data_IF_142908659360
#
_entry.id   IF_142908659360
#
_cell.length_a   1.000
_cell.length_b   1.000
_cell.length_c   1.000
_cell.angle_alpha   90.00
_cell.angle_beta   90.00
_cell.angle_gamma   90.00
#
_symmetry.space_group_name_H-M   'P 1'
#
loop_
_entity.id
_entity.type
_entity.pdbx_description
1 polymer ?
#
# COMPACT_ATOMS: atom_id res chain seq x y z
N UNK A 1 15.81 14.04 1.43
CA UNK A 1 15.15 15.52 1.17
C UNK A 1 14.07 15.09 1.95
N UNK A 2 12.85 13.87 1.98
CA UNK A 2 11.85 13.71 2.33
C UNK A 2 11.83 14.53 3.87
N UNK A 3 12.83 14.09 4.91
CA UNK A 3 12.64 14.07 6.06
C UNK A 3 12.62 15.83 6.63
N UNK A 4 12.95 16.52 5.66
CA UNK A 4 12.98 18.25 5.64
C UNK A 4 11.52 18.68 5.64
N UNK A 5 10.50 17.72 4.70
CA UNK A 5 9.23 18.12 5.00
C UNK A 5 8.53 18.14 5.37
N UNK A 6 8.05 18.96 6.22
CA UNK A 6 6.95 19.02 7.65
C UNK A 6 5.20 19.23 7.12
N UNK A 7 4.81 18.72 7.83
CA UNK A 7 2.96 19.09 7.23
C UNK A 7 3.08 20.41 7.40
N UNK A 8 3.08 21.52 7.88
CA UNK A 8 3.48 22.74 8.14
C UNK A 8 4.10 23.52 6.65
N UNK A 9 4.91 22.93 6.29
CA UNK A 9 5.40 23.79 4.75
C UNK A 9 5.10 22.97 3.96
N UNK A 10 3.74 22.09 4.00
CA UNK A 10 2.80 21.61 2.59
C UNK A 10 2.11 22.84 2.40
N UNK A 11 1.51 22.84 4.20
CA UNK A 11 -0.14 23.56 4.57
C UNK A 11 0.42 24.67 3.77
N UNK A 12 1.75 25.59 4.07
CA UNK A 12 1.79 26.66 3.77
C UNK A 12 2.33 26.69 2.21
N UNK A 13 3.38 26.02 1.42
CA UNK A 13 3.28 26.11 0.23
C UNK A 13 1.53 26.27 -0.51
N UNK A 14 0.43 24.93 -0.03
CA UNK A 14 -0.87 25.55 -0.62
C UNK A 14 -1.23 27.16 -0.35
N UNK A 15 -1.16 27.64 0.96
CA UNK A 15 -2.10 28.66 1.39
C UNK A 15 -1.17 29.70 0.62
N UNK A 16 0.08 29.70 0.19
CA UNK A 16 1.23 30.56 -0.95
C UNK A 16 0.42 30.69 -1.87
N UNK A 17 -0.29 29.22 -2.27
CA UNK A 17 -0.49 29.67 -3.93
C UNK A 17 -1.79 29.17 -4.08
N UNK A 18 -2.53 29.64 -3.16
CA UNK A 18 -4.39 29.59 -2.92
C UNK A 18 -4.80 30.39 -4.18
N UNK A 19 -4.38 31.21 -4.92
CA UNK A 19 -4.64 31.58 -5.41
C UNK A 19 -4.81 31.06 -7.06
N UNK A 20 -3.76 29.86 -7.12
CA UNK A 20 -3.73 29.26 -8.46
C UNK A 20 -4.37 27.64 -7.48
N UNK A 21 -3.75 27.55 -6.53
CA UNK A 21 -4.38 26.22 -6.00
C UNK A 21 -6.03 26.84 -5.32
N UNK A 22 -6.95 26.55 -6.15
CA UNK A 22 -8.45 26.45 -6.09
C UNK A 22 -8.88 25.44 -4.91
N UNK A 23 -8.67 24.11 -5.03
CA UNK A 23 -8.76 23.06 -5.02
C UNK A 23 -8.42 21.79 -4.88
N UNK A 24 -7.59 21.25 -3.62
CA UNK A 24 -6.64 20.75 -3.42
C UNK A 24 -7.26 19.13 -2.69
N UNK A 25 -6.73 18.54 -3.29
CA UNK A 25 -6.44 16.88 -2.76
C UNK A 25 -5.24 15.93 -2.02
N UNK A 26 -4.82 16.17 -1.03
CA UNK A 26 -3.61 15.74 -0.51
C UNK A 26 -3.68 14.25 -0.23
N UNK A 27 -2.50 13.48 -0.59
CA UNK A 27 -2.64 12.55 -0.59
C UNK A 27 -1.37 12.05 0.29
N UNK A 28 -0.63 10.47 0.41
CA UNK A 28 0.54 10.26 1.43
C UNK A 28 1.34 10.19 0.52
N UNK A 29 1.51 9.69 -1.11
CA UNK A 29 2.72 9.05 -2.02
C UNK A 29 2.34 9.41 -3.68
N UNK A 30 3.74 8.91 -4.06
CA UNK A 30 3.53 8.98 -5.23
C UNK A 30 2.76 8.16 -6.71
N UNK A 31 1.96 6.69 -5.32
CA UNK A 31 1.63 6.09 -6.10
C UNK A 31 -0.44 7.21 -5.93
N UNK A 32 -0.34 7.23 -5.46
CA UNK A 32 -2.09 7.93 -5.19
C UNK A 32 -1.95 9.11 -5.80
N UNK A 33 -0.50 9.93 -6.43
CA UNK A 33 -0.74 10.86 -7.05
C UNK A 33 -1.29 10.80 -8.27
N UNK A 34 -0.41 9.26 -8.82
CA UNK A 34 -0.43 8.50 -9.95
C UNK A 34 -1.78 8.63 -10.56
N UNK A 35 -2.70 8.02 -9.27
CA UNK A 35 -3.75 7.33 -9.41
C UNK A 35 -5.13 8.24 -9.49
N UNK A 36 -4.42 9.27 -8.48
CA UNK A 36 -5.93 10.60 -8.72
C UNK A 36 -5.68 11.34 -10.08
N UNK A 37 -4.26 11.45 -10.48
CA UNK A 37 -4.44 12.17 -11.20
C UNK A 37 -5.09 12.05 -12.75
N UNK A 38 -5.86 10.54 -12.72
CA UNK A 38 -6.24 10.17 -13.52
C UNK A 38 -7.95 10.66 -13.56
N UNK A 39 -8.33 10.22 -12.51
CA UNK A 39 -10.06 10.70 -11.96
C UNK A 39 -10.03 11.94 -10.88
N UNK A 40 -9.03 13.34 -11.16
CA UNK A 40 -9.25 14.18 -10.30
C UNK A 40 -9.90 15.49 -11.68
N UNK A 41 -10.91 16.29 -11.17
CA UNK A 41 -11.36 17.50 -11.71
C UNK A 41 -10.41 18.23 -12.70
N UNK A 42 -10.68 18.58 -13.61
CA UNK A 42 -9.80 19.24 -13.95
C UNK A 42 -8.83 20.95 -13.44
N UNK A 43 -9.75 21.30 -12.36
CA UNK A 43 -9.20 22.69 -11.74
C UNK A 43 -8.65 22.03 -10.51
N UNK A 44 -9.08 21.04 -9.88
CA UNK A 44 -7.90 19.97 -8.54
C UNK A 44 -6.55 20.11 -9.17
N UNK A 45 -6.11 20.37 -7.62
CA UNK A 45 -4.23 19.86 -7.54
C UNK A 45 -4.26 18.99 -6.65
N UNK A 46 -2.32 18.02 -7.12
CA UNK A 46 -2.59 17.14 -5.77
C UNK A 46 -1.72 17.44 -5.36
N UNK A 47 -0.96 17.13 -4.29
CA UNK A 47 0.04 17.14 -3.08
C UNK A 47 0.22 16.34 -2.59
N UNK A 48 1.53 15.81 -2.32
CA UNK A 48 1.64 14.37 -1.43
C UNK A 48 2.68 15.10 -0.09
N UNK A 49 1.90 14.63 0.57
CA UNK A 49 2.23 14.68 2.35
C UNK A 49 3.38 14.05 2.93
N UNK A 50 3.38 12.80 2.38
CA UNK A 50 4.28 12.01 2.92
C UNK A 50 3.96 11.05 4.13
N UNK A 51 2.89 10.76 4.06
CA UNK A 51 2.59 9.52 5.42
C UNK A 51 1.37 10.15 5.53
N UNK A 52 0.09 9.48 6.02
CA UNK A 52 -1.34 9.74 6.01
C UNK A 52 -1.41 10.19 7.44
N UNK A 53 -0.40 10.47 8.63
CA UNK A 53 -0.51 11.46 9.51
C UNK A 53 0.11 12.83 9.24
N UNK A 54 0.78 13.27 8.17
CA UNK A 54 1.03 14.30 7.59
C UNK A 54 -0.08 15.00 6.49
N UNK A 55 -0.69 13.83 5.84
CA UNK A 55 -2.38 14.65 5.16
C UNK A 55 -3.11 14.73 6.16
N UNK A 56 -3.30 14.46 7.75
CA UNK A 56 -4.44 14.97 8.59
C UNK A 56 -3.70 16.33 9.08
N UNK A 57 -2.60 16.66 9.45
CA UNK A 57 -1.61 17.40 10.03
C UNK A 57 -2.10 18.64 9.23
N UNK A 58 -1.96 18.64 7.78
CA UNK A 58 -2.05 19.55 6.65
C UNK A 58 -3.76 19.88 6.63
N UNK A 59 -4.33 18.96 6.11
CA UNK A 59 -5.95 19.44 6.12
C UNK A 59 -5.87 20.10 7.58
N UNK A 60 -6.24 19.99 8.39
CA UNK A 60 -6.56 20.30 9.73
C UNK A 60 -5.78 21.66 9.91
N UNK A 61 -4.37 21.83 9.55
CA UNK A 61 -3.66 23.20 9.02
C UNK A 61 -4.09 23.97 8.15
N UNK A 62 -5.07 23.85 7.05
CA UNK A 62 -5.90 24.11 5.55
C UNK A 62 -7.06 25.21 6.42
N UNK A 63 -7.88 23.83 7.10
CA UNK A 63 -9.40 24.05 7.61
C UNK A 63 -9.33 25.03 8.76
N UNK A 64 -8.18 25.24 9.84
CA UNK A 64 -7.55 25.96 10.66
C UNK A 64 -7.46 28.01 10.38
N UNK A 65 -6.77 27.55 9.08
CA UNK A 65 -6.84 28.76 8.22
C UNK A 65 -7.43 29.34 7.60
N UNK A 66 -9.05 28.94 7.45
CA UNK A 66 -10.04 29.23 6.72
C UNK A 66 -10.00 28.80 5.27
N UNK A 67 -9.18 28.02 5.28
CA UNK A 67 -8.72 27.27 3.64
C UNK A 67 -10.23 25.60 3.33
N UNK A 68 -11.13 25.66 3.31
CA UNK A 68 -11.89 24.65 3.07
C UNK A 68 -12.33 24.14 2.44
N UNK A 69 -11.27 24.10 0.86
CA UNK A 69 -11.39 23.57 -0.40
C UNK A 69 -10.80 22.39 -0.39
N UNK A 70 -10.53 21.63 0.61
CA UNK A 70 -9.51 20.81 0.83
C UNK A 70 -10.02 19.77 1.17
N UNK A 71 -9.55 18.55 0.88
CA UNK A 71 -9.58 17.24 0.77
C UNK A 71 -8.49 16.02 0.98
N UNK A 72 -8.43 15.27 2.17
CA UNK A 72 -7.44 14.34 2.06
C UNK A 72 -7.79 12.80 2.36
N UNK A 73 -6.60 12.00 1.85
CA UNK A 73 -7.35 10.34 1.11
C UNK A 73 -5.70 9.76 1.93
N UNK A 74 -5.87 8.83 2.56
CA UNK A 74 -5.20 7.88 3.40
C UNK A 74 -5.21 6.49 3.01
N UNK A 75 -4.75 5.72 3.14
CA UNK A 75 -4.29 4.47 3.29
C UNK A 75 -4.98 3.47 4.48
N UNK A 76 -6.09 2.85 4.04
CA UNK A 76 -6.88 2.27 5.10
C UNK A 76 -5.66 1.69 6.55
N UNK A 77 -4.83 1.19 5.78
CA UNK A 77 -4.08 0.20 6.15
C UNK A 77 -4.03 -0.77 7.58
N UNK A 78 -3.93 -0.88 8.34
CA UNK A 78 -4.70 -1.27 9.32
C UNK A 78 -5.17 -1.10 10.46
N UNK A 79 -5.61 0.68 10.46
CA UNK A 79 -6.63 0.97 11.15
C UNK A 79 -7.70 0.33 11.38
N UNK A 80 -9.02 -0.03 10.57
CA UNK A 80 -9.81 -0.86 11.64
C UNK A 80 -9.16 -2.06 12.11
N UNK A 81 -8.55 -2.66 12.36
CA UNK A 81 -7.75 -4.12 13.06
C UNK A 81 -7.08 -3.61 14.45
N UNK A 82 -6.42 -2.55 14.32
CA UNK A 82 -5.38 -1.61 15.35
C UNK A 82 -5.77 -0.71 15.00
N UNK A 83 -6.68 0.15 16.15
CA UNK A 83 -7.56 1.38 15.88
C UNK A 83 -6.23 2.58 16.20
N UNK A 84 -6.12 3.75 16.00
CA UNK A 84 -5.23 4.02 16.32
C UNK A 84 -5.79 5.56 16.75
N UNK A 85 -5.24 6.48 17.47
CA UNK A 85 -5.38 7.40 18.39
C UNK A 85 -6.06 8.81 17.79
N UNK A 86 -6.02 8.76 16.73
CA UNK A 86 -6.21 9.95 15.83
C UNK A 86 -7.69 10.31 15.33
N UNK A 87 -7.93 11.63 15.55
CA UNK A 87 -9.27 11.86 15.28
C UNK A 87 -8.77 12.43 13.90
N UNK A 88 -9.68 11.56 12.77
CA UNK A 88 -9.83 11.81 10.97
C UNK A 88 -10.81 12.82 11.24
N UNK A 89 -10.01 13.87 10.41
CA UNK A 89 -11.42 15.28 9.84
C UNK A 89 -12.09 14.88 8.79
N UNK A 90 -13.06 15.38 8.86
CA UNK A 90 -14.49 14.71 8.03
C UNK A 90 -14.61 14.89 6.08
N UNK A 91 -12.94 15.74 5.84
CA UNK A 91 -12.83 15.86 4.16
C UNK A 91 -11.47 15.07 4.12
N UNK A 92 -11.48 13.87 5.36
CA UNK A 92 -10.40 13.01 4.72
C UNK A 92 -11.24 11.93 4.87
N UNK A 93 -10.44 10.79 4.11
CA UNK A 93 -11.26 9.63 3.53
C UNK A 93 -10.10 8.53 3.30
N UNK A 94 -10.67 7.43 3.69
CA UNK A 94 -9.58 6.10 3.48
C UNK A 94 -10.04 5.24 2.31
N UNK A 95 -9.03 4.70 1.57
CA UNK A 95 -9.16 3.30 0.87
C UNK A 95 -9.69 2.18 0.89
N UNK A 96 -10.64 2.11 -0.42
CA UNK A 96 -11.66 0.48 0.46
C UNK A 96 -10.44 -0.97 0.80
N UNK A 97 -9.61 -1.22 0.22
CA UNK A 97 -8.62 -1.71 0.36
C UNK A 97 -7.40 -1.41 1.28
N UNK A 98 -6.32 -2.46 1.33
CA UNK A 98 -4.94 -2.07 2.40
C UNK A 98 -4.58 -0.83 1.86
N UNK A 99 -4.74 -0.62 0.77
CA UNK A 99 -3.52 0.80 -0.03
C UNK A 99 -4.55 0.60 -1.32
N UNK A 100 -3.89 1.74 -1.73
CA UNK A 100 -4.45 2.22 -3.26
C UNK A 100 -3.90 0.74 -4.22
N UNK A 101 -2.18 0.52 -3.98
CA UNK A 101 -1.92 -0.43 -4.85
C UNK A 101 -3.07 -2.20 -4.52
N UNK A 102 -3.28 -2.36 -3.66
CA UNK A 102 -4.38 -3.38 -3.97
C UNK A 102 -5.40 -3.02 -4.24
N UNK A 103 -6.29 -2.01 -4.01
CA UNK A 103 -7.46 -1.95 -4.78
C UNK A 103 -7.53 -2.05 -6.28
N UNK A 104 -6.09 -1.20 -6.98
CA UNK A 104 -5.72 -1.34 -8.27
C UNK A 104 -5.85 -2.79 -8.95
N UNK A 105 -4.85 -3.21 -8.32
CA UNK A 105 -4.59 -5.07 -8.06
C UNK A 105 -5.77 -5.30 -8.50
N UNK A 106 -6.80 -5.56 -7.67
CA UNK A 106 -8.01 -6.33 -7.44
C UNK A 106 -8.55 -6.80 -8.76
N UNK A 107 -8.63 -5.54 -9.17
CA UNK A 107 -9.66 -5.41 -10.87
C UNK A 107 -8.24 -5.38 -11.89
N UNK A 108 -7.39 -4.70 -11.94
CA UNK A 108 -5.99 -4.83 -13.37
C UNK A 108 -5.44 -6.01 -13.45
N UNK A 109 -5.31 -6.72 -12.23
CA UNK A 109 -4.38 -7.94 -12.00
C UNK A 109 -4.11 -9.06 -13.38
N UNK A 110 -5.04 -9.24 -13.59
CA UNK A 110 -5.64 -10.72 -14.79
C UNK A 110 -4.48 -10.01 -16.01
N UNK A 111 -4.71 -8.31 -16.50
CA UNK A 111 -4.45 -7.61 -17.38
C UNK A 111 -2.99 -7.47 -17.61
N UNK A 112 -2.68 -7.23 -16.34
CA UNK A 112 -0.97 -6.93 -16.19
C UNK A 112 -0.13 -8.18 -16.24
N UNK A 113 -0.54 -8.92 -15.42
CA UNK A 113 0.12 -10.23 -15.30
C UNK A 113 0.08 -10.98 -16.17
N UNK A 114 -1.08 -11.12 -17.49
CA UNK A 114 -0.45 -11.46 -18.85
C UNK A 114 0.13 -11.01 -19.35
N UNK A 115 0.23 -9.64 -19.02
CA UNK A 115 1.52 -9.17 -20.30
C UNK A 115 2.85 -9.19 -19.68
N UNK A 116 3.10 -9.48 -18.53
CA UNK A 116 4.28 -10.01 -18.17
C UNK A 116 4.60 -11.42 -18.09
N UNK A 117 4.00 -12.35 -17.85
CA UNK A 117 4.10 -13.84 -17.67
C UNK A 117 4.14 -14.51 -18.95
N UNK A 118 4.94 -15.53 -19.10
CA UNK A 118 4.91 -16.35 -20.43
C UNK A 118 3.91 -17.38 -19.94
N UNK A 119 2.74 -17.82 -20.73
CA UNK A 119 1.84 -18.55 -20.94
C UNK A 119 2.00 -20.11 -21.11
N UNK A 120 3.21 -20.06 -21.21
CA UNK A 120 4.03 -21.58 -21.27
C UNK A 120 4.16 -22.26 -19.67
N UNK A 121 5.17 -21.38 -19.33
CA UNK A 121 5.40 -21.29 -17.44
C UNK A 121 4.46 -21.37 -16.65
N UNK A 122 3.51 -20.07 -16.96
CA UNK A 122 2.23 -19.73 -15.70
C UNK A 122 1.45 -21.22 -15.89
N UNK A 123 0.95 -21.74 -17.26
CA UNK A 123 0.24 -22.96 -17.04
C UNK A 123 1.15 -24.17 -16.78
N UNK A 124 2.22 -24.09 -16.88
CA UNK A 124 3.15 -25.90 -16.50
C UNK A 124 3.35 -25.38 -14.62
N UNK A 125 3.52 -23.89 -14.43
CA UNK A 125 3.61 -24.05 -12.79
C UNK A 125 2.54 -24.59 -12.13
N UNK A 126 1.15 -23.70 -12.81
CA UNK A 126 -0.49 -24.48 -12.66
C UNK A 126 -0.61 -25.21 -12.43
N UNK A 127 -0.14 -26.21 -13.09
CA UNK A 127 -0.39 -27.88 -13.43
C UNK A 127 0.30 -28.39 -12.37
N UNK A 128 1.96 -28.25 -12.16
CA UNK A 128 2.85 -28.71 -11.28
C UNK A 128 2.63 -28.59 -9.68
N UNK A 129 1.96 -27.30 -9.18
CA UNK A 129 1.51 -26.88 -7.89
C UNK A 129 -0.30 -27.10 -8.02
N UNK A 130 -0.90 -27.67 -9.09
CA UNK A 130 -2.59 -27.49 -8.86
C UNK A 130 -3.37 -26.10 -8.09
N UNK A 131 -2.38 -25.17 -9.15
CA UNK A 131 -3.24 -23.73 -8.79
C UNK A 131 -3.79 -23.18 -9.94
N UNK A 132 -5.41 -23.06 -9.76
CA UNK A 132 -6.30 -22.34 -10.42
C UNK A 132 -6.24 -21.09 -10.32
N UNK A 133 -5.83 -20.40 -9.42
CA UNK A 133 -5.38 -18.65 -9.61
C UNK A 133 -4.18 -18.33 -9.04
N UNK A 134 -3.45 -17.97 -9.65
CA UNK A 134 -2.22 -17.20 -9.40
C UNK A 134 -2.30 -16.24 -8.36
N UNK A 135 -3.68 -14.73 -8.74
CA UNK A 135 -3.81 -14.25 -7.13
C UNK A 135 -3.64 -14.25 -5.82
N UNK A 136 -4.48 -15.33 -6.06
CA UNK A 136 -4.77 -16.27 -4.63
C UNK A 136 -3.69 -16.74 -3.68
N UNK A 137 -2.40 -17.21 -5.02
CA UNK A 137 -1.79 -18.01 -4.46
C UNK A 137 -0.65 -16.79 -3.98
N UNK A 138 -0.79 -15.59 -4.63
CA UNK A 138 0.57 -14.55 -4.41
C UNK A 138 0.20 -13.70 -2.87
N UNK A 139 -1.23 -13.61 -2.79
CA UNK A 139 -2.12 -13.95 -1.51
C UNK A 139 -1.20 -14.41 -0.62
N UNK A 140 -1.57 -15.77 -0.67
CA UNK A 140 -1.17 -16.88 0.39
C UNK A 140 -0.12 -16.84 0.75
N UNK A 141 1.22 -16.35 -0.09
CA UNK A 141 2.69 -16.53 0.26
C UNK A 141 2.86 -14.60 1.14
N UNK A 142 2.04 -13.71 0.62
CA UNK A 142 1.82 -12.42 1.51
C UNK A 142 1.63 -12.68 2.22
N UNK A 143 0.59 -13.63 3.03
CA UNK A 143 -0.21 -13.66 4.14
C UNK A 143 0.80 -13.67 5.67
N UNK A 144 1.92 -14.29 5.56
CA UNK A 144 2.75 -14.53 6.35
C UNK A 144 3.67 -12.73 7.02
N UNK A 145 4.01 -12.38 5.95
CA UNK A 145 4.12 -10.93 6.08
C UNK A 145 3.14 -10.34 6.32
N UNK A 146 2.04 -10.15 6.20
CA UNK A 146 0.78 -9.68 6.45
C UNK A 146 0.47 -9.66 8.31
N UNK A 147 0.16 -11.09 8.17
CA UNK A 147 0.70 -11.21 9.99
C UNK A 147 1.59 -10.49 10.81
N UNK A 148 2.80 -10.88 10.26
CA UNK A 148 3.97 -10.46 11.10
C UNK A 148 4.19 -8.61 11.16
N UNK A 149 3.26 -8.45 10.17
CA UNK A 149 2.28 -6.48 10.17
C UNK A 149 1.95 -5.70 11.17
N UNK A 150 0.93 -7.19 11.40
CA UNK A 150 -0.04 -7.06 12.32
C UNK A 150 0.26 -7.24 13.68
N UNK A 151 1.06 -8.31 13.98
CA UNK A 151 2.26 -8.65 15.46
C UNK A 151 2.83 -7.39 15.46
N UNK A 152 3.60 -7.37 15.07
CA UNK A 152 4.78 -5.79 15.12
C UNK A 152 4.09 -4.65 15.63
N UNK A 153 2.81 -4.13 15.14
CA UNK A 153 1.95 -2.98 15.05
C UNK A 153 1.40 -3.57 16.85
N UNK A 154 0.43 -4.63 16.63
CA UNK A 154 -0.32 -4.69 17.96
C UNK A 154 0.92 -4.81 19.18
N UNK A 155 2.12 -4.97 19.04
CA UNK A 155 3.10 -5.28 20.16
C UNK A 155 4.41 -4.12 20.01
N UNK A 156 4.22 -3.25 19.42
CA UNK A 156 5.27 -2.28 19.01
C UNK A 156 6.21 -2.93 18.93
N UNK A 157 6.69 -3.89 18.02
CA UNK A 157 8.30 -4.23 18.36
C UNK A 157 8.99 -3.95 17.34
N UNK A 158 8.42 -2.77 16.81
CA UNK A 158 9.17 -1.57 15.87
C UNK A 158 9.62 -2.48 14.82
N UNK A 159 9.16 -3.65 14.37
CA UNK A 159 9.93 -4.18 12.95
C UNK A 159 9.96 -2.89 12.28
N UNK A 160 10.43 -2.59 10.92
CA UNK A 160 10.54 -2.35 9.85
C UNK A 160 10.38 -3.64 8.55
N UNK A 161 9.60 -2.90 7.39
CA UNK A 161 9.23 -3.54 6.19
C UNK A 161 9.78 -2.82 5.04
N UNK A 162 9.90 -1.40 5.38
CA UNK A 162 9.89 -0.45 4.29
C UNK A 162 11.14 0.17 4.52
N UNK A 163 12.16 1.01 3.47
CA UNK A 163 13.06 1.64 3.43
C UNK A 163 12.34 3.28 4.10
N UNK A 164 13.13 3.76 4.80
CA UNK A 164 12.63 5.62 5.32
C UNK A 164 13.39 6.10 3.67
N UNK A 165 14.41 6.04 2.80
CA UNK A 165 14.90 6.77 2.02
C UNK A 165 15.36 5.90 0.66
N UNK A 166 14.86 6.28 -0.58
CA UNK A 166 14.89 6.30 -1.90
C UNK A 166 16.26 5.37 -2.07
N UNK A 167 17.50 5.39 -1.02
CA UNK A 167 18.45 5.00 -1.54
C UNK A 167 19.01 3.83 -0.48
N UNK A 168 18.25 3.47 -0.48
CA UNK A 168 18.45 2.42 0.99
C UNK A 168 17.58 1.39 0.16
N UNK A 169 18.50 -0.25 0.85
CA UNK A 169 18.29 -1.41 0.85
C UNK A 169 16.24 -1.71 1.11
N UNK A 170 15.80 -2.33 0.32
CA UNK A 170 14.24 -2.80 0.55
C UNK A 170 14.39 -4.12 0.89
N UNK A 171 13.46 -4.85 1.38
CA UNK A 171 13.46 -6.15 2.26
C UNK A 171 13.60 -7.00 1.03
N UNK A 172 14.28 -7.91 1.28
CA UNK A 172 14.58 -9.01 0.15
C UNK A 172 13.98 -10.09 0.90
N UNK A 173 12.69 -10.03 -0.43
CA UNK A 173 11.89 -10.89 -0.44
C UNK A 173 12.22 -12.66 -0.85
N UNK A 174 13.91 -12.49 -1.44
CA UNK A 174 14.28 -14.18 -1.63
C UNK A 174 14.70 -15.09 -0.53
N UNK A 175 14.84 -14.01 0.35
CA UNK A 175 15.42 -14.78 1.77
C UNK A 175 14.51 -15.80 2.24
N UNK A 176 12.99 -15.41 1.96
CA UNK A 176 11.69 -16.24 2.48
C UNK A 176 10.72 -16.62 1.51
N UNK A 177 11.09 -16.28 0.53
CA UNK A 177 10.66 -17.07 -1.15
C UNK A 177 11.75 -17.67 -1.71
N UNK A 178 11.54 -18.66 -2.12
CA UNK A 178 12.54 -19.79 -2.39
C UNK A 178 12.17 -19.37 -4.17
N UNK A 179 12.90 -18.67 -4.83
CA UNK A 179 12.83 -18.21 -6.21
C UNK A 179 12.47 -19.04 -7.03
N UNK A 180 12.73 -20.55 -7.00
CA UNK A 180 13.20 -21.65 -7.98
C UNK A 180 12.07 -22.30 -7.48
N UNK A 181 11.66 -21.99 -6.67
CA UNK A 181 10.26 -22.70 -6.03
C UNK A 181 9.13 -21.97 -6.68
N UNK A 182 9.20 -20.59 -6.47
CA UNK A 182 8.21 -19.83 -6.45
C UNK A 182 7.07 -20.14 -4.88
N UNK A 183 7.79 -20.52 -3.74
CA UNK A 183 7.58 -21.19 -3.10
C UNK A 183 7.81 -20.69 -1.39
N UNK A 184 6.65 -20.13 -0.49
CA UNK A 184 7.28 -19.76 0.77
C UNK A 184 8.28 -20.29 1.47
N UNK A 185 9.26 -20.13 2.32
CA UNK A 185 10.49 -20.94 3.27
C UNK A 185 9.54 -21.43 4.51
N UNK A 186 9.32 -20.74 4.83
CA UNK A 186 8.85 -21.11 6.75
C UNK A 186 9.31 -19.68 7.14
N UNK A 187 8.29 -19.39 8.38
CA UNK A 187 8.14 -18.41 9.40
C UNK A 187 9.65 -17.96 9.93
N UNK A 188 10.43 -18.92 9.94
CA UNK A 188 11.71 -18.25 10.67
C UNK A 188 12.64 -18.21 9.82
N UNK A 189 12.59 -18.15 8.56
CA UNK A 189 13.31 -17.41 7.44
C UNK A 189 12.84 -15.66 7.15
N UNK A 190 11.40 -15.52 7.23
CA UNK A 190 10.55 -14.13 7.44
C UNK A 190 11.13 -13.80 8.35
N UNK A 191 10.80 -14.27 9.75
CA UNK A 191 11.23 -13.45 10.80
C UNK A 191 12.72 -12.74 10.45
N UNK A 192 13.57 -13.77 10.58
CA UNK A 192 14.91 -13.47 10.26
C UNK A 192 15.56 -12.62 9.07
N UNK A 193 14.64 -12.42 8.20
CA UNK A 193 15.01 -11.74 7.16
C UNK A 193 14.56 -10.54 7.55
N UNK A 194 13.32 -10.21 8.24
CA UNK A 194 12.94 -9.04 8.68
C UNK A 194 13.36 -8.37 10.03
N UNK A 195 14.01 -9.21 11.17
CA UNK A 195 14.50 -8.74 11.97
C UNK A 195 16.04 -7.98 11.66
N UNK A 196 16.72 -8.86 10.79
CA UNK A 196 17.82 -8.31 10.17
C UNK A 196 17.76 -7.57 9.66
N UNK A 197 16.59 -7.01 8.63
CA UNK A 197 16.39 -5.49 7.85
C UNK A 197 16.36 -4.78 8.87
N UNK A 198 15.62 -4.70 10.29
CA UNK A 198 15.14 -4.19 10.96
C UNK A 198 16.50 -3.34 11.99
N UNK A 199 17.43 -4.51 12.16
CA UNK A 199 18.26 -3.73 13.66
C UNK A 199 19.20 -2.78 12.28
N UNK A 200 19.66 -3.36 11.51
CA UNK A 200 20.22 -2.08 10.46
C UNK A 200 19.74 -0.66 10.67
N UNK A 201 18.44 -0.23 11.15
CA UNK A 201 17.71 0.47 11.27
C UNK A 201 17.22 1.67 12.61
N UNK A 202 17.47 0.68 13.71
CA UNK A 202 16.44 1.02 15.11
C UNK A 202 17.58 0.96 15.88
N UNK A 203 18.15 1.33 16.83
CA UNK A 203 18.33 1.51 18.40
C UNK A 203 17.88 0.74 19.39
N UNK A 204 16.89 0.51 19.12
CA UNK A 204 15.53 0.02 19.73
C UNK A 204 15.79 -1.05 20.23
N UNK A 205 15.62 -2.23 21.29
CA UNK A 205 15.50 -3.44 21.39
C UNK A 205 13.97 -4.28 20.53
N UNK A 206 14.27 -5.13 19.63
CA UNK A 206 13.26 -5.78 19.43
C UNK A 206 13.22 -7.17 20.33
N UNK A 207 12.52 -8.26 19.94
CA UNK A 207 11.88 -9.60 21.13
C UNK A 207 13.03 -10.45 20.33
N UNK A 208 13.32 -11.59 21.17
CA UNK A 208 14.07 -12.93 20.57
C UNK A 208 13.35 -13.36 19.08
N UNK A 209 14.11 -14.33 18.12
CA UNK A 209 13.75 -14.21 16.81
C UNK A 209 12.94 -15.72 17.65
N UNK A 210 12.91 -16.76 18.47
CA UNK A 210 12.04 -17.35 18.97
C UNK A 210 10.68 -16.86 19.36
N UNK A 211 10.78 -15.79 20.31
CA UNK A 211 9.53 -14.97 20.77
C UNK A 211 8.11 -14.68 19.42
N UNK A 212 8.85 -14.24 18.61
CA UNK A 212 8.91 -13.56 17.51
C UNK A 212 7.88 -14.79 16.55
N UNK A 213 8.68 -15.68 16.22
CA UNK A 213 8.36 -17.03 15.66
C UNK A 213 6.82 -17.68 16.12
N UNK A 214 7.33 -18.03 17.66
CA UNK A 214 6.27 -18.45 18.51
C UNK A 214 4.68 -17.33 18.37
N UNK A 215 4.48 -16.28 18.65
CA UNK A 215 3.61 -15.42 18.46
C UNK A 215 3.14 -15.21 17.03
N UNK A 216 3.72 -15.54 16.37
CA UNK A 216 3.43 -15.31 14.54
C UNK A 216 2.89 -16.64 14.36
N UNK A 217 3.34 -18.12 14.97
CA UNK A 217 2.57 -19.14 14.58
C UNK A 217 1.29 -19.40 15.38
N UNK A 218 1.36 -18.64 16.43
CA UNK A 218 0.21 -18.30 17.55
C UNK A 218 -0.99 -17.63 16.43
N UNK A 219 -0.33 -16.65 16.09
CA UNK A 219 -1.66 -15.54 15.56
C UNK A 219 -1.93 -15.88 14.28
N UNK A 220 -0.79 -16.59 13.56
CA UNK A 220 -2.02 -17.60 12.48
C UNK A 220 -2.69 -18.34 12.66
N UNK A 221 -2.31 -19.04 13.71
CA UNK A 221 -3.44 -20.30 14.02
C UNK A 221 -4.59 -19.89 14.63
N UNK A 222 -4.39 -18.62 14.91
CA UNK A 222 -5.76 -18.47 15.70
C UNK A 222 -6.74 -17.41 14.84
N UNK A 223 -5.99 -16.52 13.84
CA UNK A 223 -6.28 -15.31 13.29
C UNK A 223 -6.82 -15.96 11.56
N UNK A 224 -6.33 -16.98 11.21
CA UNK A 224 -5.97 -16.94 9.55
C UNK A 224 -7.06 -16.29 8.82
N UNK A 225 -8.64 -17.07 9.56
CA UNK A 225 -9.64 -16.58 8.20
C UNK A 225 -10.19 -15.63 9.19
N UNK A 226 -9.85 -14.81 9.88
CA UNK A 226 -10.08 -13.50 10.28
C UNK A 226 -10.45 -12.09 9.62
N UNK A 227 -9.46 -12.54 8.60
CA UNK A 227 -9.29 -10.92 7.74
C UNK A 227 -9.70 -11.25 6.42
N UNK A 228 -10.11 -10.51 5.11
CA UNK A 228 -9.99 -10.27 4.15
C UNK A 228 -8.10 -10.20 3.61
N UNK A 229 -7.87 -10.92 2.78
CA UNK A 229 -6.30 -10.88 2.55
C UNK A 229 -6.36 -9.74 1.58
N UNK A 230 -7.06 -8.99 0.99
CA UNK A 230 -7.34 -7.46 0.56
C UNK A 230 -6.95 -6.24 1.55
N UNK A 231 -7.54 -6.64 2.68
CA UNK A 231 -7.38 -5.64 3.57
C UNK A 231 -6.08 -5.69 4.51
N UNK A 232 -5.26 -6.92 4.86
CA UNK A 232 -4.00 -7.26 5.43
C UNK A 232 -3.09 -6.53 4.35
N UNK A 233 -2.78 -7.38 3.44
CA UNK A 233 -1.88 -7.39 2.99
C UNK A 233 -1.68 -5.96 2.17
N UNK A 234 -0.13 -5.49 2.07
CA UNK A 234 0.37 -4.50 2.02
C UNK A 234 0.72 -4.53 -0.18
N UNK A 235 0.49 -3.59 -0.67
CA UNK A 235 0.80 -3.49 -2.09
C UNK A 235 2.18 -3.72 -2.33
N UNK A 236 2.97 -3.35 -1.38
CA UNK A 236 4.55 -3.55 -2.00
C UNK A 236 4.54 -4.53 -1.62
N UNK A 237 4.09 -5.36 -0.36
CA UNK A 237 4.57 -7.27 -0.57
C UNK A 237 4.11 -7.51 -1.55
N UNK A 238 3.20 -7.65 -2.02
CA UNK A 238 2.24 -8.16 -3.01
C UNK A 238 3.33 -8.32 -4.12
N UNK A 239 3.51 -6.50 -4.87
CA UNK A 239 4.49 -7.01 -5.67
C UNK A 239 5.58 -6.93 -5.92
N UNK A 240 6.69 -7.26 -4.63
CA UNK A 240 7.81 -8.22 -4.30
C UNK A 240 7.61 -9.25 -4.55
N UNK A 241 6.66 -9.66 -4.16
CA UNK A 241 6.19 -11.46 -4.10
C UNK A 241 6.10 -11.59 -5.75
N UNK A 242 5.16 -11.18 -6.47
CA UNK A 242 5.03 -11.32 -7.59
C UNK A 242 6.46 -11.50 -8.60
N UNK A 243 7.26 -10.29 -8.24
CA UNK A 243 7.99 -10.09 -8.87
C UNK A 243 9.60 -11.51 -8.91
N UNK A 244 9.68 -11.92 -7.34
CA UNK A 244 10.40 -13.11 -7.45
C UNK A 244 9.57 -14.44 -8.07
N UNK A 245 8.54 -14.16 -8.76
CA UNK A 245 7.67 -15.32 -9.42
C UNK A 245 7.29 -14.84 -11.15
N UNK A 246 7.50 -13.65 -11.43
CA UNK A 246 7.71 -13.02 -12.95
C UNK A 246 9.14 -13.19 -13.47
N UNK A 247 10.42 -12.68 -12.65
CA UNK A 247 12.19 -13.04 -12.96
C UNK A 247 12.13 -14.54 -12.74
N UNK A 248 11.50 -15.57 -12.73
CA UNK A 248 11.92 -16.79 -12.38
C UNK A 248 11.53 -18.29 -13.03
N UNK A 249 9.58 -17.97 -12.74
CA UNK A 249 8.67 -19.24 -12.88
C UNK A 249 7.84 -19.32 -13.56
N UNK A 250 7.53 -17.64 -14.13
CA UNK A 250 6.26 -17.13 -14.29
C UNK A 250 7.02 -16.61 -15.63
N UNK A 251 7.78 -15.60 -15.75
CA UNK A 251 8.05 -14.86 -16.74
C UNK A 251 9.18 -14.69 -17.51
N UNK A 252 9.45 -14.07 -18.32
CA UNK A 252 10.64 -14.23 -19.41
C UNK A 252 11.61 -12.86 -18.84
N UNK A 253 11.42 -11.68 -18.50
CA UNK A 253 11.99 -10.27 -18.37
C UNK A 253 12.72 -10.85 -16.85
N UNK A 254 13.86 -10.40 -16.46
CA UNK A 254 14.44 -10.37 -15.31
C UNK A 254 15.03 -9.11 -14.50
N UNK A 255 14.79 -7.60 -15.41
CA UNK A 255 14.86 -6.09 -15.33
C UNK A 255 12.91 -5.80 -14.54
N UNK A 256 12.28 -5.70 -14.94
CA UNK A 256 10.96 -5.63 -14.03
C UNK A 256 11.85 -5.50 -12.88
N UNK A 257 10.34 -4.77 -12.16
CA UNK A 257 11.14 -3.88 -10.74
C UNK A 257 9.16 -3.83 -10.32
N UNK A 258 9.00 -3.92 -9.47
CA UNK A 258 8.10 -3.89 -8.51
C UNK A 258 6.80 -2.84 -8.59
N UNK A 259 8.05 -1.73 -8.62
CA UNK A 259 7.16 -0.57 -8.42
C UNK A 259 6.73 -0.23 -10.35
N UNK A 260 7.11 -0.51 -11.40
CA UNK A 260 6.96 -1.11 -12.80
C UNK A 260 5.27 -1.44 -12.38
N UNK A 261 5.54 -3.05 -12.29
CA UNK A 261 4.17 -3.46 -12.39
C UNK A 261 3.10 -3.10 -11.27
N UNK A 262 3.05 -2.16 -10.15
CA UNK A 262 2.14 -1.65 -9.75
C UNK A 262 2.04 -0.36 -10.27
N UNK A 263 2.54 0.54 -10.64
CA UNK A 263 1.98 1.48 -11.91
C UNK A 263 1.62 1.49 -12.80
N UNK A 264 1.27 0.13 -13.18
CA UNK A 264 0.96 -0.51 -14.58
C UNK A 264 -0.32 -0.86 -14.19
N UNK A 265 -0.94 -1.40 -12.72
CA UNK A 265 -2.02 -1.51 -12.07
C UNK A 265 -2.55 -0.68 -11.92
N UNK A 266 -2.44 0.83 -11.92
CA UNK A 266 -2.63 2.00 -11.33
C UNK A 266 -2.88 2.17 -12.52
N UNK A 267 -2.25 2.26 -14.01
CA UNK A 267 -2.73 2.71 -14.59
C UNK A 267 -4.00 2.25 -15.98
N UNK A 268 -3.96 0.96 -15.92
CA UNK A 268 -4.74 0.10 -15.77
C UNK A 268 -6.08 -0.09 -15.26
N UNK A 269 -5.98 0.61 -14.23
CA UNK A 269 -7.23 0.72 -13.21
C UNK A 269 -8.58 1.32 -13.88
N UNK A 270 -9.93 1.25 -14.64
CA UNK A 270 -10.26 1.99 -14.98
C UNK A 270 -11.40 3.01 -14.09
N UNK A 271 -12.06 4.43 -14.55
CA UNK A 271 -12.69 5.21 -13.99
C UNK A 271 -14.04 4.21 -13.51
N UNK A 272 -14.71 3.44 -14.25
CA UNK A 272 -16.28 2.69 -13.84
C UNK A 272 -15.80 1.99 -12.56
N UNK A 273 -14.51 1.44 -12.57
CA UNK A 273 -14.17 0.86 -11.29
C UNK A 273 -13.69 1.49 -10.45
N UNK A 274 -13.02 2.56 -10.39
CA UNK A 274 -13.41 3.33 -9.22
C UNK A 274 -14.78 4.07 -8.79
N UNK A 275 -15.57 3.86 -10.05
CA UNK A 275 -17.35 4.31 -9.53
C UNK A 275 -17.62 4.02 -8.30
N UNK A 276 -17.46 2.11 -8.50
CA UNK A 276 -17.86 1.52 -7.48
C UNK A 276 -17.03 1.32 -5.74
N UNK A 277 -16.42 1.88 -5.82
CA UNK A 277 -15.67 1.94 -4.25
C UNK A 277 -16.33 3.36 -3.31
N UNK A 278 -16.33 2.67 -2.30
CA UNK A 278 -16.75 3.55 -1.05
C UNK A 278 -16.29 4.91 -0.70
N UNK A 279 -14.71 4.98 -0.95
CA UNK A 279 -13.81 5.99 -1.48
C UNK A 279 -14.53 6.99 -2.55
N UNK A 280 -14.73 6.71 -3.76
CA UNK A 280 -15.65 7.79 -4.44
C UNK A 280 -16.91 7.90 -3.91
N UNK A 281 -17.52 7.21 -3.29
CA UNK A 281 -18.91 7.38 -2.93
C UNK A 281 -19.06 8.19 -1.91
N UNK A 282 -18.08 8.24 -0.64
CA UNK A 282 -17.64 9.35 0.13
C UNK A 282 -17.39 11.09 -0.26
N UNK A 283 -16.61 10.66 -1.43
CA UNK A 283 -16.17 12.00 -1.80
C UNK A 283 -17.15 12.38 -2.46
N UNK A 284 -18.04 12.06 -3.25
CA UNK A 284 -18.62 12.58 -4.14
C UNK A 284 -19.76 12.87 -3.32
N UNK A 285 -20.29 12.09 -2.38
CA UNK A 285 -21.51 12.99 -0.74
C UNK A 285 -20.65 14.10 -0.38
N UNK A 286 -19.53 13.87 0.10
CA UNK A 286 -18.70 15.52 0.02
C UNK A 286 -18.81 16.68 -0.58
N UNK A 287 -18.23 16.11 -1.82
CA UNK A 287 -18.31 17.69 -2.91
C UNK A 287 -20.08 17.92 -2.79
N UNK A 288 -20.78 17.05 -3.07
CA UNK A 288 -22.43 17.44 -3.11
C UNK A 288 -22.96 18.16 -1.92
N UNK A 289 -22.22 18.25 -0.79
CA UNK A 289 -22.38 18.64 0.43
C UNK A 289 -21.78 20.38 0.32
N UNK A 290 -20.58 20.06 -0.48
CA UNK A 290 -19.99 21.76 -0.31
C UNK A 290 -19.96 22.47 -1.35
N UNK A 291 -20.78 21.66 -2.49
CA UNK A 291 -21.20 22.50 -3.90
C UNK A 291 -19.47 22.66 -4.52
N UNK A 292 -18.57 21.79 -4.42
CA UNK A 292 -17.32 21.69 -4.55
C UNK A 292 -16.81 19.97 -5.90
N UNK A 293 -15.91 20.11 -7.15
CA UNK A 293 -16.21 18.83 -7.02
C UNK A 293 -14.17 18.79 -7.36
N UNK A 294 -13.73 18.06 -6.84
CA UNK A 294 -12.26 17.28 -6.70
C UNK A 294 -12.34 16.37 -7.39
N UNK A 295 -12.87 15.41 -7.74
CA UNK A 295 -13.27 14.48 -9.11
C UNK A 295 -13.68 14.49 -10.57
N UNK A 296 -13.71 13.98 -11.11
CA UNK A 296 -14.76 14.03 -12.33
C UNK A 296 -15.55 13.38 -12.55
N UNK A 297 -16.78 13.64 -13.09
CA UNK A 297 -17.95 13.03 -12.86
C UNK A 297 -17.93 11.62 -14.00
#
# INVERSE_FOLDING_TARGET
MRNAITPNRVANSILIKRKSMNKVIIVEGTHDLLFFSKFKHSESQIEIAFGWENVINVVNSLLKEGYDNCIGIIDTDLKPIIPESYIIPANVFTTDCHDINIETIEYSFDIIYNHYCSKEKDKKFKEDNQLNDIKTYIYSLALPISFLRILSKRNSYNLRFKCKDEEGNSLDFTKFIDKDKFKFINIEKLVEAVMNYSRNKIKTDIPTKDIIVAELNQLIEQENDTYDRNKITNGHDFGEIILVGLKRKLGNNQHIKSDDFLKDCILNYEFVEFQKTKLFQQIKRFEATNTIEYLKN
#
